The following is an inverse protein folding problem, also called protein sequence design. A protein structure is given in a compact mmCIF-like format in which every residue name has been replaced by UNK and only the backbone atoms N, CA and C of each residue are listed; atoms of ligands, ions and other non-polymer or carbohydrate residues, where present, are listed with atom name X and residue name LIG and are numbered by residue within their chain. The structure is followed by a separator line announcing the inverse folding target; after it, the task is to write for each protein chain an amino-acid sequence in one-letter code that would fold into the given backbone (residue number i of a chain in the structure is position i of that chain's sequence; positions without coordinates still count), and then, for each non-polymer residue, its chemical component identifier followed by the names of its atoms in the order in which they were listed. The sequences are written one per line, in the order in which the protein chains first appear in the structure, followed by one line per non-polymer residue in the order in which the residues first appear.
data_IF_833960393348
#
_entry.id   IF_833960393348
#
_cell.length_a   1.000
_cell.length_b   1.000
_cell.length_c   1.000
_cell.angle_alpha   90.00
_cell.angle_beta   90.00
_cell.angle_gamma   90.00
#
_symmetry.space_group_name_H-M   'P 1'
#
loop_
_entity.id
_entity.type
_entity.pdbx_description
1 polymer ?
#
# COMPACT_ATOMS: atom_id res chain seq x y z
N UNK A 1 10.35 1.79 30.70
CA UNK A 1 10.19 1.95 28.76
C UNK A 1 8.94 1.47 28.46
N UNK A 2 8.06 1.32 27.74
CA UNK A 2 6.69 0.44 27.85
C UNK A 2 7.21 -0.27 26.07
N UNK A 3 7.40 -1.25 26.31
CA UNK A 3 7.27 -2.51 25.20
C UNK A 3 5.92 -2.29 24.61
N UNK A 4 5.42 -1.17 23.64
CA UNK A 4 4.60 -1.65 22.58
C UNK A 4 5.51 -1.67 21.57
N UNK A 5 5.16 -2.37 20.23
CA UNK A 5 5.25 -2.21 18.68
C UNK A 5 6.20 -3.53 18.24
N UNK A 6 5.57 -4.66 19.04
CA UNK A 6 6.17 -5.88 18.19
C UNK A 6 4.46 -6.82 18.09
N UNK A 7 3.59 -7.01 18.92
CA UNK A 7 2.28 -7.37 17.91
C UNK A 7 1.48 -6.93 17.52
N UNK A 8 1.88 -5.68 17.00
CA UNK A 8 0.28 -4.78 15.72
C UNK A 8 1.24 -5.12 14.31
N UNK A 9 2.60 -5.16 14.33
CA UNK A 9 2.97 -5.61 13.39
C UNK A 9 3.06 -7.06 12.44
N UNK A 10 2.48 -7.97 13.58
CA UNK A 10 2.88 -9.30 13.36
C UNK A 10 1.05 -9.35 13.26
N UNK A 11 0.12 -8.50 13.94
CA UNK A 11 -0.93 -8.59 13.09
C UNK A 11 -1.77 -8.26 11.78
N UNK A 12 -0.92 -7.27 11.00
CA UNK A 12 -0.88 -6.94 9.74
C UNK A 12 -0.23 -8.02 9.09
N UNK A 13 0.76 -9.22 9.48
CA UNK A 13 1.08 -10.12 8.88
C UNK A 13 0.42 -11.32 8.73
N UNK A 14 0.00 -11.60 9.90
CA UNK A 14 -0.33 -12.95 10.92
C UNK A 14 -2.25 -12.91 10.27
N UNK A 15 -2.89 -12.20 10.10
CA UNK A 15 -4.31 -11.68 9.20
C UNK A 15 -4.28 -12.36 7.75
N UNK A 16 -3.16 -12.57 7.37
CA UNK A 16 -2.72 -12.84 5.78
C UNK A 16 -2.56 -14.44 5.89
N UNK A 17 -2.29 -15.34 7.13
CA UNK A 17 -1.74 -16.68 7.55
C UNK A 17 -2.71 -16.88 8.51
N UNK A 18 -3.42 -16.31 9.13
CA UNK A 18 -4.33 -17.21 10.06
C UNK A 18 -5.51 -17.29 9.82
N UNK A 19 -5.98 -17.64 8.51
CA UNK A 19 -7.32 -17.82 8.20
C UNK A 19 -7.37 -19.28 6.97
N UNK A 20 -7.47 -20.10 8.00
CA UNK A 20 -7.27 -21.44 6.98
C UNK A 20 -8.79 -21.93 6.39
N UNK A 21 -8.92 -20.74 5.85
CA UNK A 21 -10.07 -20.89 4.44
C UNK A 21 -10.07 -20.07 3.72
N UNK A 22 -9.77 -21.04 3.09
CA UNK A 22 -9.83 -20.25 1.14
C UNK A 22 -9.77 -17.98 1.57
N UNK A 23 -8.50 -18.02 1.41
CA UNK A 23 -7.96 -16.95 0.53
C UNK A 23 -8.41 -16.85 -0.50
N UNK A 24 -9.95 -16.51 -1.18
CA UNK A 24 -10.12 -15.99 -2.18
C UNK A 24 -9.15 -14.74 -2.43
N UNK A 25 -8.21 -14.59 -3.26
CA UNK A 25 -7.47 -13.91 -3.74
C UNK A 25 -8.07 -12.41 -3.71
N UNK A 26 -8.45 -11.44 -2.84
CA UNK A 26 -9.16 -10.11 -3.25
C UNK A 26 -8.00 -9.16 -3.01
N UNK A 27 -8.33 -9.00 -4.70
CA UNK A 27 -7.31 -8.34 -5.41
C UNK A 27 -7.12 -6.42 -5.54
N UNK A 28 -7.87 -6.05 -4.39
CA UNK A 28 -8.02 -4.58 -4.02
C UNK A 28 -6.60 -4.40 -3.42
N UNK A 29 -6.13 -4.53 -2.29
CA UNK A 29 -5.17 -4.03 -2.23
C UNK A 29 -4.04 -4.65 -3.31
N UNK A 30 -3.49 -3.80 -4.06
CA UNK A 30 -2.35 -4.40 -4.90
C UNK A 30 -0.85 -3.47 -4.64
N UNK A 31 -0.69 -3.17 -3.39
CA UNK A 31 1.13 -2.81 -3.31
C UNK A 31 0.46 -2.08 -1.33
N UNK A 32 2.03 -2.05 -1.01
CA UNK A 32 2.39 -1.63 0.75
C UNK A 32 3.50 -0.07 0.20
N UNK A 33 3.16 0.47 1.09
CA UNK A 33 3.94 1.97 0.78
C UNK A 33 4.72 1.99 1.95
N UNK A 34 5.80 2.43 2.02
CA UNK A 34 6.89 2.78 3.15
C UNK A 34 7.69 4.22 3.22
N UNK A 35 7.60 5.07 3.76
CA UNK A 35 7.98 6.08 3.54
C UNK A 35 9.31 6.32 4.65
N UNK A 36 10.29 6.67 3.68
CA UNK A 36 11.80 6.77 4.22
C UNK A 36 11.70 8.52 5.00
N UNK A 37 11.55 8.25 6.34
CA UNK A 37 11.76 9.63 6.83
C UNK A 37 12.82 10.69 6.74
N UNK A 38 13.87 10.26 6.28
CA UNK A 38 14.75 10.93 6.39
C UNK A 38 15.20 11.71 5.26
N UNK A 39 14.71 10.96 3.72
CA UNK A 39 15.02 11.19 2.71
C UNK A 39 13.49 11.51 1.62
N UNK A 40 12.36 11.71 2.46
CA UNK A 40 10.95 11.61 2.46
C UNK A 40 10.22 11.13 1.28
N UNK A 41 11.03 9.88 0.43
CA UNK A 41 10.95 8.90 -0.79
C UNK A 41 9.80 7.97 -0.39
N UNK A 42 9.16 7.79 -1.17
CA UNK A 42 8.12 6.21 -0.71
C UNK A 42 8.48 5.46 -1.53
N UNK A 43 8.48 4.19 -0.83
CA UNK A 43 8.66 2.81 -1.49
C UNK A 43 7.22 2.27 -1.51
N UNK A 44 7.48 1.87 -2.94
CA UNK A 44 5.97 0.98 -3.35
C UNK A 44 6.21 0.05 -3.67
N UNK A 45 5.87 -1.45 -2.68
CA UNK A 45 5.97 -3.08 -2.97
C UNK A 45 4.51 -3.07 -3.71
N UNK A 46 4.28 -4.15 -4.66
CA UNK A 46 3.70 -5.06 -5.14
C UNK A 46 3.19 -5.79 -4.62
N UNK A 47 2.08 -5.92 -3.79
CA UNK A 47 1.82 -7.40 -3.12
C UNK A 47 1.53 -8.62 -3.44
N UNK A 48 1.93 -8.60 -5.16
CA UNK A 48 1.97 -10.52 -5.39
C UNK A 48 3.26 -10.76 -5.35
N UNK A 49 4.46 -10.01 -5.58
CA UNK A 49 5.38 -9.97 -5.73
C UNK A 49 5.73 -10.44 -4.02
N UNK A 50 5.48 -9.41 -3.48
CA UNK A 50 6.13 -9.66 -2.07
C UNK A 50 5.23 -10.58 -1.08
N UNK A 51 4.24 -11.41 -1.71
CA UNK A 51 4.03 -12.49 -1.40
C UNK A 51 4.98 -13.32 -1.58
N UNK A 52 4.59 -13.76 -2.84
CA UNK A 52 5.48 -14.66 -3.76
C UNK A 52 7.45 -14.61 -2.77
N UNK A 53 7.69 -13.49 -2.40
CA UNK A 53 8.51 -12.88 -2.02
C UNK A 53 8.98 -14.18 -0.50
N UNK A 54 7.81 -13.51 -0.26
CA UNK A 54 7.70 -14.26 1.67
C UNK A 54 7.44 -15.73 1.71
N UNK A 55 6.97 -16.06 0.61
CA UNK A 55 6.92 -18.09 0.47
C UNK A 55 7.95 -18.01 0.11
N UNK A 56 9.45 -17.86 -1.03
CA UNK A 56 10.21 -17.96 -1.08
C UNK A 56 11.44 -18.12 0.43
N UNK A 57 11.07 -16.54 0.98
CA UNK A 57 12.08 -16.72 2.28
C UNK A 57 11.68 -17.79 3.37
N UNK A 58 10.38 -18.10 3.33
CA UNK A 58 9.99 -18.90 4.35
C UNK A 58 10.72 -20.43 3.75
N UNK A 59 10.66 -20.90 2.68
CA UNK A 59 11.65 -22.08 2.05
C UNK A 59 12.84 -21.77 1.86
N UNK A 60 13.38 -21.35 1.57
CA UNK A 60 14.92 -20.76 1.74
C UNK A 60 15.45 -20.08 2.69
N UNK A 61 14.99 -19.50 3.10
CA UNK A 61 15.37 -18.58 4.32
C UNK A 61 15.68 -17.26 4.02
N UNK A 62 15.77 -16.90 2.92
CA UNK A 62 16.29 -15.86 1.71
C UNK A 62 15.68 -15.54 0.45
N UNK A 63 15.22 -13.93 0.30
CA UNK A 63 14.33 -13.26 -0.58
C UNK A 63 15.20 -11.87 -1.14
N UNK A 64 16.07 -11.66 -1.59
CA UNK A 64 16.28 -9.79 -1.49
C UNK A 64 14.94 -8.90 -1.53
N UNK A 65 14.03 -9.56 -2.01
CA UNK A 65 12.72 -8.27 -2.38
C UNK A 65 11.76 -8.35 -1.04
N UNK A 66 12.00 -9.58 -0.29
CA UNK A 66 11.46 -9.93 0.99
C UNK A 66 11.95 -9.00 2.13
N UNK A 67 13.37 -9.57 1.88
CA UNK A 67 14.61 -8.90 3.15
C UNK A 67 14.60 -7.09 2.76
N UNK A 68 14.37 -6.46 1.42
CA UNK A 68 14.15 -5.26 1.48
C UNK A 68 13.45 -4.62 2.40
N UNK A 69 11.98 -5.57 2.30
CA UNK A 69 11.16 -4.74 2.65
C UNK A 69 10.79 -4.98 4.09
N UNK A 70 11.20 -5.92 4.63
CA UNK A 70 11.47 -6.28 6.21
C UNK A 70 12.61 -5.09 6.93
N UNK A 71 13.44 -5.09 6.31
CA UNK A 71 14.63 -3.96 6.76
C UNK A 71 13.96 -2.57 6.62
N UNK A 72 13.35 -2.37 5.60
CA UNK A 72 12.56 -1.07 5.37
C UNK A 72 11.40 -0.43 6.27
N UNK A 73 10.47 -2.03 6.59
CA UNK A 73 9.51 -1.83 7.36
C UNK A 73 10.19 -1.49 9.08
N UNK A 74 11.04 -2.28 9.38
CA UNK A 74 11.16 -2.61 10.35
C UNK A 74 12.10 -1.07 10.80
N UNK A 75 12.94 -0.21 10.24
CA UNK A 75 13.11 1.21 9.92
C UNK A 75 11.95 2.55 10.16
N UNK A 76 11.32 2.10 9.31
CA UNK A 76 10.52 3.11 8.73
C UNK A 76 8.58 2.90 9.70
N UNK A 77 8.19 1.64 9.24
CA UNK A 77 6.76 0.91 9.60
C UNK A 77 6.24 1.14 7.91
N UNK A 78 5.25 1.09 7.67
CA UNK A 78 4.41 0.55 6.67
C UNK A 78 3.75 1.97 6.65
N UNK A 79 3.48 3.23 5.80
CA UNK A 79 3.19 4.79 5.51
C UNK A 79 1.61 3.97 5.24
N UNK A 80 1.15 3.69 4.19
CA UNK A 80 0.03 3.64 3.31
C UNK A 80 -0.01 2.55 2.66
N UNK A 81 -1.20 1.44 1.67
CA UNK A 81 -1.75 0.97 1.19
C UNK A 81 -1.88 1.39 -0.53
N UNK A 82 -2.25 1.21 -1.42
CA UNK A 82 -2.35 0.97 -2.73
C UNK A 82 -3.80 0.22 -2.81
N UNK A 83 -4.95 0.91 -3.23
CA UNK A 83 -5.88 0.02 -3.99
C UNK A 83 -5.77 -0.44 -5.60
N UNK A 84 -6.01 -1.25 -6.42
CA UNK A 84 -6.20 -1.26 -7.57
C UNK A 84 -6.93 -0.12 -8.33
N UNK A 85 -7.65 0.15 -7.77
CA UNK A 85 -8.43 1.75 -7.86
C UNK A 85 -7.81 3.01 -8.02
N UNK A 86 -6.61 3.08 -7.78
CA UNK A 86 -5.60 4.33 -8.22
C UNK A 86 -5.70 5.06 -6.36
N UNK A 87 -6.82 4.29 -5.91
CA UNK A 87 -6.50 4.97 -4.29
C UNK A 87 -5.07 4.93 -3.31
N UNK A 88 -4.38 5.77 -2.77
CA UNK A 88 -3.95 5.33 -1.77
C UNK A 88 -4.91 5.78 -0.48
N UNK A 89 -4.66 4.40 0.50
CA UNK A 89 -5.29 4.82 1.96
C UNK A 89 -4.04 4.72 3.24
N UNK A 90 -4.05 5.91 4.07
CA UNK A 90 -2.91 5.58 5.23
C UNK A 90 -2.88 4.60 6.05
N UNK A 91 -1.96 4.32 6.60
CA UNK A 91 -1.89 2.97 7.28
C UNK A 91 -2.71 3.47 8.77
N UNK A 92 -2.42 4.18 9.45
CA UNK A 92 -3.28 4.33 10.44
C UNK A 92 -4.71 4.38 10.44
N UNK A 93 -5.20 4.81 9.50
CA UNK A 93 -6.58 5.49 8.97
C UNK A 93 -7.11 3.60 8.67
N UNK A 94 -6.66 2.59 8.09
CA UNK A 94 -6.97 1.14 8.21
C UNK A 94 -6.67 0.58 9.19
N UNK A 95 -5.91 0.58 10.24
CA UNK A 95 -5.52 0.48 11.45
C UNK A 95 -6.74 0.76 12.91
N UNK A 96 -7.20 2.16 12.44
CA UNK A 96 -8.33 2.77 12.99
C UNK A 96 -9.29 1.83 12.99
N UNK A 97 -9.44 1.71 11.97
CA UNK A 97 -10.68 1.05 11.52
C UNK A 97 -11.10 -0.43 11.78
N UNK A 98 -9.58 -1.45 11.58
CA UNK A 98 -9.91 -2.51 12.36
C UNK A 98 -9.80 -2.71 13.74
N UNK A 99 -9.22 -1.44 14.48
CA UNK A 99 -9.69 -1.30 15.97
C UNK A 99 -11.23 -1.60 16.67
N UNK A 100 -11.62 -0.49 15.49
CA UNK A 100 -13.04 0.22 15.84
C UNK A 100 -14.15 -1.35 15.56
N UNK A 101 -13.54 -1.79 14.54
CA UNK A 101 -14.14 -3.09 13.88
C UNK A 101 -14.32 -4.02 15.10
N UNK A 102 -13.11 -4.31 15.38
CA UNK A 102 -12.73 -5.33 16.53
C UNK A 102 -13.71 -5.12 18.00
N UNK A 103 -13.86 -3.67 18.18
CA UNK A 103 -14.44 -3.48 19.52
C UNK A 103 -15.77 -3.31 19.17
N UNK A 104 -16.44 -2.83 18.40
CA UNK A 104 -17.68 -3.47 17.81
C UNK A 104 -18.10 -5.21 17.27
N UNK A 105 -17.26 -5.69 17.47
CA UNK A 105 -17.62 -7.51 17.23
C UNK A 105 -17.49 -7.90 15.91
N UNK A 106 -17.16 -6.89 14.91
CA UNK A 106 -17.19 -7.09 13.60
C UNK A 106 -16.24 -7.46 13.00
N UNK A 107 -16.14 -8.35 11.52
CA UNK A 107 -15.17 -8.56 11.07
C UNK A 107 -14.74 -7.48 10.32
N UNK A 108 -13.16 -7.12 10.28
CA UNK A 108 -12.46 -6.05 9.14
C UNK A 108 -12.58 -6.38 7.89
N UNK A 109 -12.14 -6.37 6.79
CA UNK A 109 -11.90 -6.60 5.74
C UNK A 109 -11.47 -5.39 4.89
N UNK A 110 -9.94 -5.61 4.98
CA UNK A 110 -8.67 -4.37 4.44
C UNK A 110 -9.62 -4.15 3.10
N UNK A 111 -9.08 -5.14 2.15
CA UNK A 111 -9.78 -4.95 0.50
C UNK A 111 -11.47 -4.42 0.56
N UNK A 112 -12.09 -4.34 1.53
CA UNK A 112 -13.58 -4.15 1.49
C UNK A 112 -13.44 -2.85 1.89
N UNK A 113 -12.85 -2.45 3.00
CA UNK A 113 -12.55 -0.98 3.48
C UNK A 113 -12.19 -0.15 2.91
N UNK A 114 -10.84 -0.50 2.03
CA UNK A 114 -10.02 0.42 1.18
C UNK A 114 -10.89 1.02 -0.08
N UNK A 115 -11.84 0.11 -0.54
CA UNK A 115 -12.37 0.68 -1.65
C UNK A 115 -13.76 1.57 -1.36
N UNK A 116 -14.67 1.43 -0.23
CA UNK A 116 -15.07 2.04 0.28
C UNK A 116 -15.29 3.98 -0.47
N UNK A 117 -15.80 4.38 -0.77
CA UNK A 117 -16.09 5.92 -0.97
C UNK A 117 -16.11 6.73 0.19
N UNK A 118 -16.65 6.46 1.16
CA UNK A 118 -16.09 6.92 2.46
C UNK A 118 -14.99 7.01 3.13
N UNK A 119 -14.09 6.12 2.62
CA UNK A 119 -12.69 5.41 3.10
C UNK A 119 -12.11 6.73 2.93
N UNK A 120 -11.14 7.54 3.62
CA UNK A 120 -10.39 9.12 3.25
C UNK A 120 -9.08 8.37 1.99
N UNK A 121 -8.63 8.91 1.20
CA UNK A 121 -7.75 9.10 -0.01
C UNK A 121 -6.47 9.78 0.70
N UNK A 122 -5.19 9.12 0.36
CA UNK A 122 -4.06 10.19 0.96
C UNK A 122 -3.48 10.55 -0.19
N UNK A 123 -3.47 12.01 -0.08
CA UNK A 123 -2.33 12.61 -1.19
C UNK A 123 -0.78 12.25 -0.85
N UNK A 124 -0.39 12.03 -1.79
CA UNK A 124 0.97 11.23 -1.54
C UNK A 124 1.79 12.29 -2.45
N UNK A 125 2.30 13.26 -2.21
CA UNK A 125 3.10 14.60 -3.01
C UNK A 125 4.46 14.19 -2.75
N UNK A 126 5.22 13.36 -2.41
CA UNK A 126 6.25 13.02 -2.21
C UNK A 126 6.68 11.85 -3.41
N UNK A 127 8.03 12.29 -3.60
CA UNK A 127 8.03 11.07 -5.08
C UNK A 127 8.37 9.47 -4.58
N UNK A 128 7.32 8.57 -5.46
CA UNK A 128 7.08 7.54 -5.21
C UNK A 128 7.98 6.87 -6.24
N UNK A 129 8.99 5.82 -5.45
CA UNK A 129 9.48 4.60 -6.41
C UNK A 129 8.63 3.63 -5.73
N UNK A 130 8.31 2.61 -7.32
CA UNK A 130 8.23 1.34 -7.51
C UNK A 130 9.64 0.52 -7.40
N UNK A 131 9.59 -0.52 -6.47
CA UNK A 131 10.34 -1.28 -5.92
C UNK A 131 9.99 -2.41 -6.59
N UNK A 132 10.99 -3.28 -7.84
CA UNK A 132 10.99 -3.81 -8.60
C UNK A 132 12.28 -5.21 -8.29
N UNK A 133 12.42 -6.38 -8.37
CA UNK A 133 13.05 -7.37 -8.96
C UNK A 133 13.58 -7.75 -10.16
N UNK A 134 14.88 -7.62 -10.51
CA UNK A 134 15.50 -7.71 -11.57
C UNK A 134 16.44 -8.59 -11.26
N UNK A 135 16.68 -9.77 -12.15
CA UNK A 135 17.68 -10.60 -12.15
C UNK A 135 18.35 -11.15 -10.74
N UNK A 136 17.32 -11.20 -9.76
CA UNK A 136 17.75 -11.42 -8.57
C UNK A 136 18.13 -10.39 -7.72
N UNK A 137 18.20 -8.75 -7.93
CA UNK A 137 18.56 -7.70 -7.46
C UNK A 137 17.31 -6.84 -7.24
N UNK A 138 17.56 -5.97 -6.28
CA UNK A 138 16.21 -5.26 -5.68
C UNK A 138 16.66 -4.23 -6.83
N UNK A 139 15.46 -3.46 -7.61
CA UNK A 139 15.71 -1.97 -8.16
C UNK A 139 14.59 -1.13 -7.83
N UNK A 140 14.80 0.36 -8.19
CA UNK A 140 14.14 1.08 -7.67
C UNK A 140 13.72 1.86 -9.00
N UNK A 141 12.53 2.33 -9.25
CA UNK A 141 12.04 2.65 -10.69
C UNK A 141 11.12 3.97 -10.14
N UNK A 142 11.68 5.14 -10.63
CA UNK A 142 10.68 6.38 -10.13
C UNK A 142 8.79 5.85 -10.73
N UNK A 143 7.94 6.11 -10.24
CA UNK A 143 6.84 6.08 -10.80
C UNK A 143 6.69 7.22 -10.90
N UNK A 144 6.62 7.39 -12.51
CA UNK A 144 5.52 9.08 -12.64
C UNK A 144 4.69 9.15 -12.36
N UNK A 145 4.61 10.43 -11.35
CA UNK A 145 3.45 11.05 -10.87
C UNK A 145 2.26 10.70 -11.76
N UNK A 146 1.21 9.98 -11.26
CA UNK A 146 0.13 9.78 -12.02
C UNK A 146 -0.60 11.46 -12.10
N UNK A 147 -0.83 11.93 -13.55
CA UNK A 147 -1.39 12.96 -13.61
C UNK A 147 -2.45 13.50 -12.66
N UNK A 148 -2.78 14.25 -11.98
CA UNK A 148 -4.22 14.50 -11.61
C UNK A 148 -5.38 14.61 -12.91
N UNK A 149 -6.20 13.76 -12.85
CA UNK A 149 -7.48 13.77 -14.18
C UNK A 149 -7.37 15.53 -13.58
N UNK A 150 -6.84 16.20 -14.86
CA UNK A 150 -7.42 17.43 -15.40
C UNK A 150 -8.99 17.54 -15.56
N UNK A 151 -9.15 17.92 -14.90
CA UNK A 151 -10.93 18.66 -14.90
C UNK A 151 -10.72 19.03 -16.51
N UNK A 152 -11.58 18.37 -17.30
CA UNK A 152 -11.94 19.27 -18.39
C UNK A 152 -12.56 20.29 -18.12
N UNK A 153 -12.12 21.30 -18.30
CA UNK A 153 -12.65 22.41 -18.46
C UNK A 153 -13.07 22.53 -19.24
N UNK A 154 -14.28 22.32 -19.64
CA UNK A 154 -15.29 23.25 -21.04
C UNK A 154 -14.72 24.28 -21.16
N UNK A 155 -13.99 24.16 -22.42
CA UNK A 155 -13.54 25.53 -23.24
C UNK A 155 -14.73 25.59 -23.82
N UNK A 156 -15.16 27.06 -22.89
CA UNK A 156 -16.54 28.02 -23.67
C UNK A 156 -15.68 28.27 -24.96
N UNK A 157 -16.66 27.86 -26.19
CA UNK A 157 -16.64 28.07 -27.79
C UNK A 157 -17.20 29.41 -27.95
N UNK A 158 -16.02 30.25 -27.78
CA UNK A 158 -15.82 31.72 -28.39
C UNK A 158 -16.21 31.55 -30.32
N UNK A 159 -17.81 31.66 -30.13
CA UNK A 159 -18.24 32.24 -31.65
C UNK A 159 -17.92 32.98 -32.07
N UNK A 160 -16.64 33.46 -32.80
CA UNK A 160 -16.17 34.34 -33.86
C UNK A 160 -17.08 34.42 -34.88
N UNK A 161 -18.05 35.58 -34.78
CA UNK A 161 -18.56 35.99 -36.31
C UNK A 161 -18.02 36.84 -37.25
N UNK A 162 -17.66 36.34 -38.15
CA UNK A 162 -17.35 36.75 -39.22
C UNK A 162 -18.08 37.59 -40.11
N UNK A 163 -18.02 38.73 -40.69
CA UNK A 163 -19.10 39.44 -41.64
C UNK A 163 -19.05 38.89 -43.03
#
# INVERSE_FOLDING_TARGET
MKRFNKGLSALVLGVTLSLGTTITALAVTDAYLIKDKSTGIVYEYDKTTLNNAAVNYTISGSDPYYEEFDGKKNKYAIYAFHSSSGKYVEFSVASSALINYTLEGKEFNLDTFIDLSSTPSLNITAPIKSVQLENGQVKYVDKSKGQTPVDEEEGELEVISIE
#
